data_IF_494997137284
#
_entry.id   IF_494997137284
#
_cell.length_a   1.000
_cell.length_b   1.000
_cell.length_c   1.000
_cell.angle_alpha   90.00
_cell.angle_beta   90.00
_cell.angle_gamma   90.00
#
_symmetry.space_group_name_H-M   'P 1'
#
loop_
_entity.id
_entity.type
_entity.pdbx_description
1 polymer ?
#
# COMPACT_ATOMS: atom_id res chain seq x y z
N UNK A 1 30.46 -13.25 31.19
CA UNK A 1 30.10 -13.34 30.01
C UNK A 1 28.60 -13.42 29.92
N UNK A 2 27.59 -14.52 30.46
CA UNK A 2 26.05 -15.43 30.13
C UNK A 2 25.59 -14.50 31.18
N UNK A 3 26.16 -13.35 32.05
CA UNK A 3 25.18 -12.63 33.01
C UNK A 3 24.18 -11.80 32.74
N UNK A 4 24.35 -11.33 31.56
CA UNK A 4 23.78 -10.28 30.84
C UNK A 4 23.02 -10.38 29.65
N UNK A 5 23.48 -10.83 28.71
CA UNK A 5 22.69 -11.91 27.84
C UNK A 5 23.64 -13.31 27.38
N UNK A 6 22.33 -14.02 26.87
CA UNK A 6 22.92 -15.49 26.39
C UNK A 6 23.07 -15.60 24.88
N UNK A 7 23.75 -16.64 24.36
CA UNK A 7 24.40 -16.94 22.75
C UNK A 7 22.85 -16.92 22.09
N UNK A 8 22.21 -17.09 22.06
CA UNK A 8 20.80 -17.16 21.08
C UNK A 8 19.89 -15.62 21.02
N UNK A 9 20.81 -14.80 21.90
CA UNK A 9 20.36 -13.47 22.55
C UNK A 9 21.11 -12.34 21.42
N UNK A 10 22.28 -12.92 21.37
CA UNK A 10 23.59 -12.57 20.81
C UNK A 10 23.69 -12.89 18.97
N UNK A 11 23.39 -13.67 18.59
CA UNK A 11 22.84 -14.43 17.89
C UNK A 11 21.64 -13.75 17.35
N UNK A 12 20.88 -14.00 17.81
CA UNK A 12 19.87 -12.67 17.22
C UNK A 12 20.30 -10.81 17.38
N UNK A 13 20.91 -10.62 17.92
CA UNK A 13 21.36 -9.36 17.86
C UNK A 13 21.88 -9.38 16.78
N UNK A 14 22.74 -10.28 16.31
CA UNK A 14 23.60 -10.32 14.98
C UNK A 14 23.15 -10.43 13.62
N UNK A 15 21.70 -11.00 13.82
CA UNK A 15 21.10 -10.90 12.84
C UNK A 15 20.00 -9.76 12.48
N UNK A 16 19.38 -9.06 13.61
CA UNK A 16 18.45 -8.11 13.59
C UNK A 16 19.17 -6.44 13.56
N UNK A 17 20.25 -6.59 13.66
CA UNK A 17 20.93 -5.36 13.95
C UNK A 17 20.29 -4.31 14.49
N UNK A 18 20.09 -4.35 15.89
CA UNK A 18 19.23 -3.27 17.25
C UNK A 18 20.35 -2.31 17.19
N UNK A 19 19.68 -1.28 16.64
CA UNK A 19 20.07 0.47 16.78
C UNK A 19 19.63 0.96 17.92
N UNK A 20 18.41 0.76 18.60
CA UNK A 20 17.44 1.55 19.43
C UNK A 20 17.34 0.07 21.04
N UNK A 21 16.67 1.28 21.63
CA UNK A 21 16.41 0.32 22.66
C UNK A 21 14.93 -0.18 22.69
N UNK A 22 14.05 0.38 21.53
CA UNK A 22 13.00 -0.51 20.90
C UNK A 22 13.01 -1.68 20.57
N UNK A 23 14.26 -1.49 19.57
CA UNK A 23 14.29 -2.52 18.61
C UNK A 23 15.28 -3.99 19.53
N UNK A 24 16.00 -3.57 20.54
CA UNK A 24 16.45 -4.77 21.24
C UNK A 24 15.76 -5.04 22.62
N UNK A 25 14.33 -4.42 22.66
CA UNK A 25 13.15 -5.23 23.63
C UNK A 25 13.08 -6.38 22.52
N UNK A 26 12.87 -6.48 20.95
CA UNK A 26 12.20 -7.36 20.50
C UNK A 26 13.58 -8.83 19.91
N UNK A 27 14.77 -8.06 20.24
CA UNK A 27 15.83 -9.73 20.09
C UNK A 27 14.98 -10.59 21.74
N UNK A 28 15.58 -12.13 20.85
CA UNK A 28 14.51 -12.90 21.57
C UNK A 28 15.67 -13.11 23.22
N UNK A 29 14.83 -12.79 24.06
CA UNK A 29 15.36 -13.26 25.41
C UNK A 29 15.87 -12.20 26.41
N UNK A 30 15.48 -11.20 25.48
CA UNK A 30 15.64 -9.46 26.09
C UNK A 30 14.40 -8.53 26.73
N UNK A 31 14.49 -8.67 27.93
CA UNK A 31 13.10 -7.78 28.38
C UNK A 31 13.51 -6.40 28.70
N UNK A 32 12.30 -5.87 28.62
CA UNK A 32 12.63 -4.50 28.64
C UNK A 32 13.65 -3.44 29.30
N UNK A 33 13.64 -4.29 30.60
CA UNK A 33 14.28 -3.78 31.57
C UNK A 33 15.94 -4.27 31.48
N UNK A 34 16.19 -5.27 30.67
CA UNK A 34 17.71 -5.64 30.32
C UNK A 34 17.78 -5.38 29.15
N UNK A 35 16.72 -4.67 28.51
CA UNK A 35 17.19 -3.69 27.26
C UNK A 35 17.97 -2.37 27.76
N UNK A 36 17.32 -1.54 29.28
CA UNK A 36 16.93 -0.46 29.29
C UNK A 36 18.80 -0.45 29.52
N UNK A 37 18.73 -1.33 31.08
CA UNK A 37 19.94 -1.47 32.01
C UNK A 37 21.17 -1.61 31.47
N UNK A 38 21.61 -2.39 30.33
CA UNK A 38 22.57 -3.15 29.73
C UNK A 38 22.77 -3.03 28.64
N UNK A 39 21.63 -2.04 27.52
CA UNK A 39 21.64 -2.28 25.84
C UNK A 39 22.26 -1.64 25.20
N UNK A 40 22.82 0.00 25.83
CA UNK A 40 23.36 0.97 25.22
C UNK A 40 24.79 0.72 24.83
N UNK A 41 25.51 -0.28 25.64
CA UNK A 41 26.82 -0.32 24.66
C UNK A 41 27.21 -1.23 23.48
N UNK A 42 25.98 -1.82 23.33
CA UNK A 42 25.36 -2.99 22.33
C UNK A 42 25.30 -2.13 21.30
N UNK A 43 24.10 -1.03 21.46
CA UNK A 43 23.38 -0.43 20.80
C UNK A 43 24.76 0.56 20.14
N UNK A 44 25.07 0.64 20.78
CA UNK A 44 26.18 1.75 20.05
C UNK A 44 27.06 1.09 19.34
N UNK A 45 27.63 -0.05 19.74
CA UNK A 45 28.54 -0.85 19.20
C UNK A 45 28.06 -1.27 17.38
N UNK A 46 26.60 -1.94 17.70
CA UNK A 46 25.65 -2.20 16.57
C UNK A 46 25.93 -1.08 15.60
N UNK A 47 25.12 0.03 16.04
CA UNK A 47 25.16 0.91 15.20
C UNK A 47 26.14 1.79 14.43
N UNK A 48 27.33 1.74 15.22
CA UNK A 48 28.55 1.72 14.65
C UNK A 48 28.97 0.85 13.45
N UNK A 49 28.83 -0.23 14.03
CA UNK A 49 29.07 -1.44 12.61
C UNK A 49 28.30 -1.68 11.99
N UNK A 50 27.26 -0.76 11.73
CA UNK A 50 26.24 -1.05 10.58
C UNK A 50 26.42 0.25 9.70
N UNK A 51 27.17 0.64 10.31
CA UNK A 51 27.32 2.34 9.35
C UNK A 51 28.29 2.14 9.02
N UNK A 52 30.03 1.81 9.74
CA UNK A 52 30.95 1.44 9.19
C UNK A 52 30.84 0.11 7.73
N UNK A 53 30.03 -0.49 7.74
CA UNK A 53 29.53 -1.83 6.78
C UNK A 53 28.89 -1.34 5.99
N UNK A 54 27.72 -0.35 5.91
CA UNK A 54 26.61 0.03 4.84
C UNK A 54 25.40 -1.15 5.35
N UNK A 55 25.72 -1.52 5.94
CA UNK A 55 24.19 -2.92 6.24
C UNK A 55 23.26 -2.68 6.10
N UNK A 56 22.14 -2.81 5.47
CA UNK A 56 20.82 -2.90 4.76
C UNK A 56 20.08 -3.86 6.32
N UNK A 57 19.54 -2.94 7.00
CA UNK A 57 19.11 -3.70 8.07
C UNK A 57 17.67 -4.89 7.08
N UNK A 58 17.02 -5.41 8.28
CA UNK A 58 15.77 -5.93 7.75
C UNK A 58 14.52 -4.92 8.24
N UNK A 59 14.65 -4.19 9.29
CA UNK A 59 13.81 -3.23 9.43
C UNK A 59 13.87 -2.13 8.84
N UNK A 60 15.03 -1.30 7.90
CA UNK A 60 15.51 -0.68 7.41
C UNK A 60 14.11 -1.06 5.89
N UNK A 61 14.10 -1.94 5.66
CA UNK A 61 13.44 -2.56 4.55
C UNK A 61 12.16 -2.56 4.44
N UNK A 62 11.42 -2.67 5.75
CA UNK A 62 9.92 -2.15 6.24
C UNK A 62 9.69 -1.17 6.14
N UNK A 63 10.27 -0.35 7.02
CA UNK A 63 10.65 1.49 6.92
C UNK A 63 10.52 1.67 5.26
N UNK A 64 11.20 1.48 4.54
CA UNK A 64 11.35 2.46 3.14
C UNK A 64 10.07 1.86 2.42
N UNK A 65 9.91 0.20 2.33
CA UNK A 65 8.57 0.39 2.06
C UNK A 65 7.07 1.33 2.11
N UNK A 66 6.94 1.26 3.25
CA UNK A 66 6.04 1.98 3.90
C UNK A 66 5.50 2.98 3.44
N UNK A 67 7.01 3.59 3.72
CA UNK A 67 7.33 5.34 3.41
C UNK A 67 7.32 5.61 1.78
N UNK A 68 7.58 4.49 1.18
CA UNK A 68 7.71 4.42 -0.37
C UNK A 68 6.34 4.96 -0.67
N UNK A 69 5.39 3.31 -0.63
CA UNK A 69 3.60 3.60 -0.79
C UNK A 69 3.27 4.60 -0.11
N UNK A 70 3.47 5.36 0.94
CA UNK A 70 2.87 6.34 1.36
C UNK A 70 2.90 7.26 0.36
N UNK A 71 4.02 7.68 -0.26
CA UNK A 71 4.69 8.84 -1.13
C UNK A 71 3.71 8.65 -2.58
N UNK A 72 3.66 7.40 -3.09
CA UNK A 72 3.08 7.04 -4.14
C UNK A 72 1.81 6.79 -3.92
N UNK A 73 0.64 6.91 -2.78
CA UNK A 73 -0.35 6.94 -2.99
C UNK A 73 -0.79 8.52 -2.69
N UNK A 74 -0.04 9.57 -2.04
CA UNK A 74 0.08 11.06 -1.92
C UNK A 74 -0.07 11.38 -3.85
N UNK A 75 1.37 11.01 -4.32
CA UNK A 75 1.79 10.84 -5.30
C UNK A 75 0.23 11.09 -6.76
N UNK A 76 -0.24 9.58 -6.67
CA UNK A 76 -1.23 9.08 -7.28
C UNK A 76 -2.78 10.46 -6.63
N UNK A 77 -3.26 10.42 -5.32
CA UNK A 77 -4.17 11.44 -5.12
C UNK A 77 -3.74 12.53 -6.00
N UNK A 78 -2.74 13.36 -5.67
CA UNK A 78 -2.75 14.60 -6.67
C UNK A 78 -2.42 14.58 -7.85
N UNK A 79 -2.58 13.46 -8.86
CA UNK A 79 -2.56 13.31 -10.06
C UNK A 79 -3.61 13.44 -10.33
N UNK A 80 -4.52 12.68 -9.81
CA UNK A 80 -6.15 12.86 -10.23
C UNK A 80 -6.55 14.05 -9.66
N UNK A 81 -5.91 15.13 -8.82
CA UNK A 81 -7.25 16.42 -8.55
C UNK A 81 -6.29 16.66 -9.47
N UNK A 82 -5.25 16.73 -10.24
CA UNK A 82 -4.71 17.68 -11.65
C UNK A 82 -5.47 16.89 -12.86
N UNK A 83 -6.22 16.41 -12.80
CA UNK A 83 -6.40 15.84 -13.77
C UNK A 83 -5.87 14.63 -14.88
N UNK A 84 -4.55 14.05 -14.42
CA UNK A 84 -3.23 13.82 -15.18
C UNK A 84 -4.51 12.18 -15.77
N UNK A 85 -4.45 12.29 -17.19
CA UNK A 85 -4.71 10.82 -17.52
C UNK A 85 -3.66 9.70 -17.31
N UNK A 86 -4.75 8.75 -16.85
CA UNK A 86 -4.69 7.29 -15.94
C UNK A 86 -3.13 6.69 -16.78
N UNK A 87 -2.91 6.85 -17.95
CA UNK A 87 -2.16 6.57 -18.77
C UNK A 87 -0.65 6.75 -18.25
N UNK A 88 -0.69 8.27 -18.35
CA UNK A 88 0.37 9.00 -17.74
C UNK A 88 0.56 9.15 -16.30
N UNK A 89 -0.15 9.25 -15.51
CA UNK A 89 -0.32 8.81 -14.35
C UNK A 89 0.45 7.58 -13.92
N UNK A 90 0.18 6.38 -14.53
CA UNK A 90 0.83 5.24 -14.12
C UNK A 90 2.65 5.20 -14.60
N UNK A 91 2.68 5.79 -15.56
CA UNK A 91 4.29 6.03 -16.41
C UNK A 91 4.99 7.00 -15.23
N UNK A 92 4.36 8.00 -14.66
CA UNK A 92 5.05 9.15 -13.69
C UNK A 92 5.37 8.31 -12.70
N UNK A 93 4.85 7.38 -12.18
CA UNK A 93 4.48 6.52 -10.97
C UNK A 93 5.36 4.88 -11.31
N UNK A 94 6.17 4.86 -12.64
CA UNK A 94 6.94 3.67 -12.32
C UNK A 94 5.78 2.41 -12.54
N UNK A 95 4.04 2.90 -13.24
CA UNK A 95 3.41 1.49 -12.81
C UNK A 95 3.25 1.37 -14.70
N UNK A 96 2.59 -0.02 -14.13
CA UNK A 96 2.15 -0.15 -15.79
C UNK A 96 0.60 0.21 -15.28
N UNK A 97 -0.26 0.39 -16.48
CA UNK A 97 -2.07 0.19 -15.95
C UNK A 97 -2.77 -0.30 -14.77
N UNK A 98 -2.52 -1.79 -15.11
CA UNK A 98 -3.07 -2.38 -13.75
C UNK A 98 -2.57 -2.50 -12.15
N UNK A 99 -1.56 -2.40 -12.56
CA UNK A 99 -0.97 -1.58 -11.38
C UNK A 99 -1.44 -0.60 -10.40
N UNK A 100 -1.68 0.63 -11.56
CA UNK A 100 -2.20 1.80 -11.14
C UNK A 100 -3.43 1.78 -10.21
N UNK A 101 -4.53 1.04 -11.47
CA UNK A 101 -5.94 0.35 -10.83
C UNK A 101 -5.87 -0.38 -9.29
N UNK A 102 -5.10 -1.18 -9.16
CA UNK A 102 -5.15 -1.88 -8.03
C UNK A 102 -4.39 -0.77 -6.79
N UNK A 103 -3.64 -0.15 -7.20
CA UNK A 103 -3.51 1.33 -6.11
C UNK A 103 -4.48 1.87 -5.60
N UNK A 104 -5.55 2.89 -6.68
CA UNK A 104 -6.73 3.17 -6.78
C UNK A 104 -7.30 2.73 -5.76
N UNK A 105 -7.46 1.27 -6.09
CA UNK A 105 -8.50 0.30 -5.22
C UNK A 105 -8.23 0.38 -3.95
N UNK A 106 -6.83 0.08 -3.57
CA UNK A 106 -6.39 0.47 -2.12
C UNK A 106 -6.62 2.18 -1.67
N UNK A 107 -6.31 2.76 -2.21
CA UNK A 107 -6.53 4.25 -1.92
C UNK A 107 -8.39 4.98 -1.65
N UNK A 108 -8.94 4.17 -2.42
CA UNK A 108 -10.54 3.96 -2.14
C UNK A 108 -11.20 3.46 -1.33
N UNK A 109 -10.57 1.95 -1.14
CA UNK A 109 -11.14 1.51 0.05
C UNK A 109 -10.51 1.95 1.25
N UNK A 110 -9.24 3.14 1.50
CA UNK A 110 -8.83 3.22 2.22
C UNK A 110 -9.62 4.57 3.00
N UNK A 111 -10.84 4.95 2.41
CA UNK A 111 -12.13 6.08 2.63
C UNK A 111 -11.69 7.22 2.08
N UNK A 112 -10.50 7.45 1.27
CA UNK A 112 -10.19 8.72 0.13
C UNK A 112 -11.01 8.64 -1.10
N UNK A 113 -12.02 9.53 -1.05
CA UNK A 113 -12.01 10.13 -2.51
C UNK A 113 -11.44 10.46 -3.36
N UNK A 114 -11.76 10.24 -4.82
CA UNK A 114 -10.85 10.48 -5.68
C UNK A 114 -11.63 10.57 -6.91
N UNK A 115 -11.93 11.84 -7.46
CA UNK A 115 -12.69 12.32 -8.50
C UNK A 115 -12.28 11.37 -10.04
N UNK A 116 -12.42 10.92 -9.99
CA UNK A 116 -12.37 9.98 -11.72
C UNK A 116 -13.21 10.59 -13.01
N UNK A 117 -14.29 11.52 -12.55
CA UNK A 117 -14.88 11.76 -14.10
C UNK A 117 -14.47 12.46 -14.76
N UNK A 118 -12.85 13.24 -15.01
CA UNK A 118 -12.60 13.42 -15.96
C UNK A 118 -11.81 12.62 -16.84
N UNK A 119 -11.67 11.28 -16.48
CA UNK A 119 -11.40 10.20 -17.37
C UNK A 119 -11.90 8.90 -17.73
N UNK A 120 -13.17 9.01 -16.81
CA UNK A 120 -14.95 8.44 -17.16
C UNK A 120 -15.14 8.65 -18.67
N UNK A 121 -15.62 10.04 -18.62
CA UNK A 121 -16.51 10.92 -19.04
C UNK A 121 -15.81 10.91 -21.03
N UNK A 122 -15.22 10.45 -20.91
CA UNK A 122 -14.08 10.68 -22.21
C UNK A 122 -13.88 9.38 -23.03
N UNK A 123 -14.20 7.97 -22.11
CA UNK A 123 -14.32 6.59 -22.62
C UNK A 123 -15.05 5.75 -22.65
N UNK A 124 -15.83 5.94 -21.38
CA UNK A 124 -17.53 5.30 -21.40
C UNK A 124 -18.63 6.00 -21.29
N UNK A 125 -19.60 5.41 -22.26
CA UNK A 125 -20.55 6.51 -22.88
C UNK A 125 -21.69 6.41 -21.70
N UNK A 126 -22.66 7.58 -21.54
CA UNK A 126 -23.16 7.92 -20.25
C UNK A 126 -24.00 7.01 -20.07
N UNK A 127 -24.91 5.92 -20.83
CA UNK A 127 -25.56 4.79 -21.03
C UNK A 127 -24.65 3.59 -19.97
N UNK A 128 -23.77 3.45 -20.56
CA UNK A 128 -22.83 2.61 -20.28
C UNK A 128 -22.53 2.59 -18.14
N UNK A 129 -22.31 4.12 -18.38
CA UNK A 129 -21.93 4.53 -16.66
C UNK A 129 -23.24 4.55 -16.00
N UNK A 130 -24.48 4.63 -16.24
CA UNK A 130 -25.67 4.69 -15.58
C UNK A 130 -26.14 3.16 -15.71
N UNK A 131 -25.51 2.13 -16.40
CA UNK A 131 -26.16 0.98 -16.25
C UNK A 131 -25.27 0.25 -15.52
N UNK A 132 -24.21 0.33 -15.48
CA UNK A 132 -22.52 0.23 -14.52
C UNK A 132 -23.49 0.62 -13.00
N UNK A 133 -23.54 1.41 -12.73
CA UNK A 133 -23.80 2.48 -11.96
C UNK A 133 -25.50 1.71 -10.71
N UNK A 134 -26.20 1.61 -11.36
CA UNK A 134 -27.65 1.39 -11.04
C UNK A 134 -26.85 -0.42 -10.63
N UNK A 135 -26.36 -1.03 -11.58
CA UNK A 135 -25.96 -2.17 -10.67
C UNK A 135 -25.52 -2.05 -9.65
N UNK A 136 -24.33 -1.63 -9.39
CA UNK A 136 -23.81 -1.37 -7.74
C UNK A 136 -24.45 -1.05 -6.86
N UNK A 137 -25.94 0.19 -7.02
CA UNK A 137 -26.64 0.30 -6.25
C UNK A 137 -27.06 -0.18 -5.91
N UNK A 138 -27.83 -1.69 -6.78
CA UNK A 138 -28.98 -2.82 -6.07
C UNK A 138 -28.07 -3.85 -6.14
N UNK A 139 -26.82 -4.13 -6.21
CA UNK A 139 -25.86 -5.41 -5.84
C UNK A 139 -25.39 -5.50 -4.62
N UNK A 140 -26.00 -6.56 -3.67
CA UNK A 140 -25.28 -6.83 -2.09
C UNK A 140 -23.37 -7.20 -2.24
N UNK A 141 -22.80 -7.03 -3.42
CA UNK A 141 -21.46 -6.85 -3.72
C UNK A 141 -20.40 -5.93 -4.34
N UNK A 142 -20.10 -5.51 -4.29
CA UNK A 142 -18.78 -4.98 -4.98
C UNK A 142 -17.90 -5.21 -6.05
N UNK A 143 -17.97 -6.73 -6.29
CA UNK A 143 -16.71 -7.76 -6.60
C UNK A 143 -17.11 -7.30 -8.36
N UNK A 144 -16.13 -6.94 -9.18
CA UNK A 144 -16.01 -6.06 -10.48
C UNK A 144 -16.73 -7.86 -11.23
N UNK A 145 -15.57 -9.16 -10.57
CA UNK A 145 -16.04 -10.06 -11.70
C UNK A 145 -17.98 -10.43 -11.77
N UNK A 146 -18.46 -10.23 -10.56
CA UNK A 146 -19.66 -10.75 -10.22
C UNK A 146 -20.41 -9.52 -11.48
N UNK A 147 -20.38 -8.22 -11.70
CA UNK A 147 -20.68 -7.08 -12.16
C UNK A 147 -20.12 -7.50 -13.65
N UNK A 148 -19.22 -7.78 -14.07
CA UNK A 148 -19.20 -8.02 -15.61
C UNK A 148 -19.98 -9.52 -16.22
N UNK A 149 -20.13 -10.30 -15.04
CA UNK A 149 -21.10 -11.54 -15.60
C UNK A 149 -22.38 -11.62 -15.86
N UNK A 150 -22.71 -10.37 -14.74
CA UNK A 150 -25.01 -9.75 -14.82
C UNK A 150 -24.28 -8.69 -16.20
N UNK A 151 -23.71 -8.12 -16.43
CA UNK A 151 -23.86 -6.83 -17.27
C UNK A 151 -23.21 -7.48 -19.22
N UNK A 152 -22.31 -8.15 -18.85
CA UNK A 152 -21.60 -8.39 -20.33
C UNK A 152 -22.86 -9.06 -20.86
N UNK A 153 -23.37 -9.95 -19.71
CA UNK A 153 -24.65 -11.24 -20.51
C UNK A 153 -25.82 -10.20 -21.07
N UNK A 154 -26.30 -9.35 -20.96
CA UNK A 154 -26.89 -8.03 -21.48
C UNK A 154 -26.77 -7.45 -22.17
N UNK A 155 -25.51 -6.64 -22.20
CA UNK A 155 -24.79 -6.06 -23.04
C UNK A 155 -23.12 -6.77 -23.41
N UNK A 156 -22.90 -7.14 -24.59
CA UNK A 156 -21.53 -7.74 -25.21
C UNK A 156 -20.05 -6.81 -25.43
N UNK A 157 -20.66 -5.21 -25.51
CA UNK A 157 -20.12 -4.20 -25.57
C UNK A 157 -19.09 -3.74 -24.07
N UNK A 158 -19.69 -4.03 -22.72
CA UNK A 158 -19.35 -3.28 -21.75
C UNK A 158 -18.32 -4.51 -21.16
N UNK A 159 -17.22 -4.13 -21.06
CA UNK A 159 -16.03 -4.17 -20.75
C UNK A 159 -15.04 -4.36 -19.47
N UNK A 160 -14.50 -5.55 -18.80
CA UNK A 160 -14.45 -5.49 -17.42
C UNK A 160 -13.35 -4.61 -16.74
N UNK A 161 -12.59 -3.36 -17.88
CA UNK A 161 -12.10 -2.15 -17.41
C UNK A 161 -12.72 -1.38 -16.85
N UNK A 162 -13.89 -1.33 -17.77
CA UNK A 162 -15.00 -0.12 -18.07
C UNK A 162 -15.49 -0.13 -16.40
N UNK A 163 -15.85 -1.49 -16.12
CA UNK A 163 -16.52 -2.03 -14.40
C UNK A 163 -15.55 -1.62 -13.66
N UNK A 164 -14.57 -2.45 -13.85
CA UNK A 164 -13.66 -1.59 -12.52
C UNK A 164 -13.18 0.18 -12.50
N UNK A 165 -13.23 0.65 -13.65
CA UNK A 165 -13.25 1.93 -13.10
C UNK A 165 -14.34 2.60 -12.95
N UNK A 166 -15.74 2.02 -13.34
CA UNK A 166 -16.93 2.52 -12.60
C UNK A 166 -17.39 2.41 -11.44
N UNK A 167 -16.49 0.88 -10.97
CA UNK A 167 -16.67 0.63 -9.25
C UNK A 167 -15.79 1.42 -8.69
N UNK A 168 -14.68 1.88 -9.07
CA UNK A 168 -13.56 2.81 -8.30
C UNK A 168 -14.37 4.44 -7.96
N UNK A 169 -15.18 4.69 -8.80
CA UNK A 169 -15.99 5.92 -9.46
C UNK A 169 -16.99 5.71 -8.12
N UNK A 170 -17.63 4.51 -8.26
CA UNK A 170 -19.07 4.45 -7.25
C UNK A 170 -18.34 4.41 -5.31
N UNK A 171 -16.95 3.45 -5.54
CA UNK A 171 -17.18 2.78 -4.38
C UNK A 171 -16.36 5.06 -3.85
N UNK A 172 -15.71 5.89 -4.53
CA UNK A 172 -15.57 7.03 -3.86
C UNK A 172 -16.37 7.83 -3.58
N UNK A 173 -17.83 8.07 -4.07
CA UNK A 173 -18.77 8.40 -4.30
C UNK A 173 -19.68 7.87 -2.78
N UNK A 174 -20.16 6.70 -2.54
CA UNK A 174 -21.09 6.09 -1.96
C UNK A 174 -20.10 5.50 -0.46
N UNK A 175 -19.24 4.66 -0.14
CA UNK A 175 -18.66 4.76 0.59
C UNK A 175 -18.24 5.51 1.93
N UNK A 176 -18.72 6.48 2.05
CA UNK A 176 -18.33 7.22 2.95
C UNK A 176 -19.78 7.70 3.89
#
# INVERSE_FOLDING_TARGET
PYVIFQDPSLEDMATQYPISIDEMTKVQGISAGKAQKFGKPFIALIAKYVEENEIDRPQDFVIKQVANQSKTKVAIIKGIDRKIPLNELARQNQMNETELMAELDVIVQSGTKLNLDYCIKDVIDEYVQDEIHDYFMAAESDDPTLAFRALHEEDEEITYDEICLMRLKFLSEVAN
#
